data_IF_132017794483
#
_entry.id   IF_132017794483
#
_cell.length_a   1.000
_cell.length_b   1.000
_cell.length_c   1.000
_cell.angle_alpha   90.00
_cell.angle_beta   90.00
_cell.angle_gamma   90.00
#
_symmetry.space_group_name_H-M   'P 1'
#
loop_
_entity.id
_entity.type
_entity.pdbx_description
1 polymer ?
#
# COMPACT_ATOMS: atom_id res chain seq x y z
N UNK A 1 8.73 26.62 2.19
CA UNK A 1 7.80 24.32 1.92
C UNK A 1 7.54 24.37 3.09
N UNK A 2 6.42 23.94 3.48
CA UNK A 2 5.64 23.77 4.76
C UNK A 2 5.03 22.15 4.64
N UNK A 3 4.89 21.64 6.23
CA UNK A 3 4.32 20.25 5.98
C UNK A 3 3.02 20.02 6.95
N UNK A 4 2.02 19.72 6.33
CA UNK A 4 0.73 19.31 7.04
C UNK A 4 0.25 18.49 6.98
N UNK A 5 -0.41 17.97 7.54
CA UNK A 5 -1.59 16.84 8.12
C UNK A 5 -2.72 17.22 7.50
N UNK A 6 -3.10 16.58 6.51
CA UNK A 6 -4.68 16.73 6.21
C UNK A 6 -5.47 15.40 6.66
N UNK A 7 -6.61 15.84 7.02
CA UNK A 7 -7.42 14.74 7.60
C UNK A 7 -8.82 14.85 6.86
N UNK A 8 -9.39 14.20 5.62
CA UNK A 8 -10.49 13.72 5.29
C UNK A 8 -11.53 12.89 5.68
N UNK A 9 -12.88 13.16 6.41
CA UNK A 9 -14.06 12.35 6.94
C UNK A 9 -14.65 12.33 6.55
N UNK A 10 -15.51 11.03 6.29
CA UNK A 10 -16.88 11.02 6.37
C UNK A 10 -17.94 11.81 6.47
N UNK A 11 -18.74 12.19 5.90
CA UNK A 11 -20.14 12.66 6.53
C UNK A 11 -20.54 11.78 7.14
N UNK A 12 -21.36 11.91 8.36
CA UNK A 12 -21.97 11.37 8.84
C UNK A 12 -21.23 10.02 10.54
N UNK A 13 -19.61 9.54 9.98
CA UNK A 13 -18.84 8.31 9.95
C UNK A 13 -18.92 7.20 9.05
N UNK A 14 -19.70 6.98 7.98
CA UNK A 14 -19.68 6.22 7.38
C UNK A 14 -18.53 5.64 6.48
N UNK A 15 -18.58 4.44 6.05
CA UNK A 15 -17.46 3.83 5.47
C UNK A 15 -17.67 4.45 3.95
N UNK A 16 -15.95 4.90 4.10
CA UNK A 16 -15.68 5.76 2.87
C UNK A 16 -15.08 5.07 1.77
N UNK A 17 -14.13 3.62 2.10
CA UNK A 17 -14.13 2.60 1.46
C UNK A 17 -14.11 1.71 1.87
N UNK A 18 -15.39 0.51 1.67
CA UNK A 18 -15.94 -0.44 2.04
C UNK A 18 -15.26 -1.84 1.76
N UNK A 19 -14.67 -1.55 0.99
CA UNK A 19 -14.25 -2.91 0.25
C UNK A 19 -12.37 -2.37 0.24
N UNK A 20 -11.78 -3.94 -0.43
CA UNK A 20 -10.13 -3.41 -0.48
C UNK A 20 -9.90 -2.77 -1.90
N UNK A 21 -10.80 -3.13 -3.20
CA UNK A 21 -10.63 -2.55 -4.41
C UNK A 21 -11.14 -0.96 -4.17
N UNK A 22 -11.72 -0.76 -3.70
CA UNK A 22 -11.96 0.67 -3.22
C UNK A 22 -10.49 1.48 -2.35
N UNK A 23 -10.13 0.67 -1.40
CA UNK A 23 -9.44 1.08 -0.46
C UNK A 23 -8.02 1.61 -1.66
N UNK A 24 -8.21 0.57 -2.55
CA UNK A 24 -6.49 0.26 -3.51
C UNK A 24 -6.74 0.96 -4.48
N UNK A 25 -7.98 1.74 -4.90
CA UNK A 25 -8.24 2.87 -5.75
C UNK A 25 -7.77 4.14 -5.32
N UNK A 26 -8.40 4.70 -3.81
CA UNK A 26 -8.08 5.41 -3.07
C UNK A 26 -6.56 5.92 -2.53
N UNK A 27 -5.92 4.48 -2.61
CA UNK A 27 -4.10 4.73 -2.64
C UNK A 27 -3.72 5.22 -3.75
N UNK A 28 -3.87 4.80 -5.06
CA UNK A 28 -3.52 5.04 -6.34
C UNK A 28 -4.06 6.44 -6.69
N UNK A 29 -5.30 6.95 -6.40
CA UNK A 29 -5.81 8.27 -6.21
C UNK A 29 -4.80 9.28 -5.78
N UNK A 30 -4.69 9.26 -4.29
CA UNK A 30 -3.16 9.61 -3.45
C UNK A 30 -2.10 9.42 -3.74
N UNK A 31 -1.53 8.83 -4.05
CA UNK A 31 -0.27 8.77 -5.02
C UNK A 31 -0.01 9.34 -6.50
N UNK A 32 -0.78 9.93 -7.21
CA UNK A 32 -1.05 10.30 -8.43
C UNK A 32 -1.01 11.82 -8.40
N UNK A 33 -1.92 11.79 -7.40
CA UNK A 33 -2.36 13.63 -7.18
C UNK A 33 -1.62 13.92 -6.38
N UNK A 34 -0.80 13.48 -5.16
CA UNK A 34 -0.19 14.02 -4.25
C UNK A 34 1.37 13.75 -5.00
N UNK A 35 1.92 13.22 -5.73
CA UNK A 35 3.09 12.96 -6.28
C UNK A 35 4.50 13.10 -5.45
N UNK A 36 5.24 14.03 -5.43
CA UNK A 36 6.46 13.84 -5.11
C UNK A 36 5.75 15.19 -3.32
N UNK A 37 5.06 15.74 -3.84
CA UNK A 37 4.31 16.50 -2.53
C UNK A 37 3.80 14.96 -1.22
N UNK A 38 3.74 14.08 -1.44
CA UNK A 38 3.40 13.01 -0.56
C UNK A 38 4.36 12.38 0.23
N UNK A 39 4.19 12.90 2.03
CA UNK A 39 5.16 11.88 3.18
C UNK A 39 4.74 11.01 3.25
N UNK A 40 3.57 11.01 3.69
CA UNK A 40 2.40 9.77 4.54
C UNK A 40 1.43 9.76 4.44
N UNK A 41 0.57 8.48 4.34
CA UNK A 41 -0.97 8.37 4.18
C UNK A 41 -1.67 7.44 5.21
N UNK A 42 -2.63 7.37 5.62
CA UNK A 42 -3.34 6.14 5.73
C UNK A 42 -4.43 5.90 5.45
N UNK A 43 -5.62 5.37 4.94
CA UNK A 43 -7.10 5.19 4.52
C UNK A 43 -7.48 4.81 5.58
N UNK A 44 -8.61 5.10 6.41
CA UNK A 44 -8.94 4.16 7.16
C UNK A 44 -10.73 3.57 6.88
N UNK A 45 -11.07 2.79 7.59
CA UNK A 45 -12.81 2.98 7.17
C UNK A 45 -13.39 4.17 7.00
N UNK A 46 -13.46 5.01 8.40
CA UNK A 46 -14.26 6.41 8.17
C UNK A 46 -13.79 7.74 8.03
N UNK A 47 -12.33 7.91 7.45
CA UNK A 47 -11.25 8.81 6.89
C UNK A 47 -10.15 8.73 6.55
N UNK A 48 -9.32 9.64 5.91
CA UNK A 48 -8.01 9.78 5.57
C UNK A 48 -6.97 10.44 6.16
N UNK A 49 -6.10 9.80 6.55
CA UNK A 49 -4.83 10.63 6.70
C UNK A 49 -3.75 11.00 5.61
N UNK A 50 -3.32 12.11 5.65
CA UNK A 50 -2.73 12.06 4.83
C UNK A 50 -1.37 13.42 4.90
N UNK A 51 0.08 13.53 5.16
CA UNK A 51 0.93 14.46 5.29
C UNK A 51 1.57 14.46 4.21
N UNK A 52 1.68 15.93 3.68
CA UNK A 52 1.83 16.38 2.45
C UNK A 52 3.22 17.49 2.80
N UNK A 53 4.38 17.97 1.81
CA UNK A 53 4.75 18.71 1.97
C UNK A 53 4.86 20.12 0.55
N UNK A 54 4.26 21.50 1.16
CA UNK A 54 3.84 22.05 -0.18
C UNK A 54 4.26 23.49 0.16
N UNK A 55 3.97 24.20 -0.83
CA UNK A 55 4.06 25.93 -0.92
C UNK A 55 2.58 25.80 -0.10
N UNK A 56 2.84 27.07 0.92
CA UNK A 56 1.71 27.37 1.18
C UNK A 56 0.30 27.74 0.71
N UNK A 57 0.92 28.84 -0.45
CA UNK A 57 -0.28 29.31 -1.70
C UNK A 57 -0.96 27.86 -2.34
N UNK A 58 -0.39 26.86 -2.11
CA UNK A 58 -0.48 25.49 -2.79
C UNK A 58 -1.26 24.37 -2.24
N UNK A 59 -1.32 24.50 -0.95
CA UNK A 59 -1.49 23.32 -0.06
C UNK A 59 -3.33 23.39 0.07
N UNK A 60 -3.43 24.36 0.03
CA UNK A 60 -5.26 24.33 -0.29
C UNK A 60 -5.85 23.83 -1.59
N UNK A 61 -5.10 24.61 -2.35
CA UNK A 61 -5.23 23.68 -4.01
C UNK A 61 -5.39 21.94 -4.22
N UNK A 62 -3.98 21.38 -3.44
CA UNK A 62 -3.38 20.18 -2.97
C UNK A 62 -4.52 19.62 -2.65
N UNK A 63 -5.24 20.19 -1.71
CA UNK A 63 -6.14 19.81 -0.80
C UNK A 63 -7.61 19.40 -1.33
N UNK A 64 -7.78 20.13 -2.24
CA UNK A 64 -8.98 20.19 -3.03
C UNK A 64 -8.75 19.19 -4.18
N UNK A 65 -7.85 18.84 -4.65
CA UNK A 65 -7.29 18.01 -5.59
C UNK A 65 -7.16 16.46 -5.41
N UNK A 66 -6.75 16.61 -3.74
CA UNK A 66 -6.89 14.97 -3.19
C UNK A 66 -8.55 14.69 -2.74
N UNK A 67 -9.42 15.75 -2.43
CA UNK A 67 -10.74 15.73 -1.95
C UNK A 67 -11.66 15.25 -3.27
N UNK A 68 -11.24 16.06 -4.30
CA UNK A 68 -11.80 15.79 -5.63
C UNK A 68 -11.78 14.44 -6.52
N UNK A 69 -10.32 13.56 -6.33
CA UNK A 69 -9.48 12.09 -6.46
C UNK A 69 -10.55 11.37 -5.44
N UNK A 70 -10.43 11.72 -4.28
CA UNK A 70 -10.44 10.97 -3.61
C UNK A 70 -12.37 10.86 -3.50
N UNK A 71 -13.15 11.48 -3.83
CA UNK A 71 -14.79 11.45 -3.86
C UNK A 71 -15.02 10.59 -5.20
N UNK A 72 -14.07 10.33 -6.02
CA UNK A 72 -14.60 9.70 -7.40
C UNK A 72 -14.77 8.21 -6.79
N UNK A 73 -14.27 8.15 -5.72
CA UNK A 73 -13.83 6.58 -5.47
C UNK A 73 -14.63 5.81 -4.26
N UNK A 74 -14.70 7.45 -3.18
CA UNK A 74 -15.56 7.14 -1.79
C UNK A 74 -17.03 6.52 -2.42
N UNK A 75 -17.55 5.67 -1.56
CA UNK A 75 -18.76 5.28 -1.38
C UNK A 75 -20.44 6.31 -1.15
N UNK A 76 -19.64 7.16 0.13
CA UNK A 76 -19.94 8.28 0.53
C UNK A 76 -19.96 9.93 -0.05
N UNK A 77 -20.32 10.83 1.36
CA UNK A 77 -20.10 12.32 0.90
C UNK A 77 -18.65 12.13 2.09
N UNK A 78 -17.62 12.64 1.32
CA UNK A 78 -16.23 12.98 2.10
C UNK A 78 -15.89 14.50 1.55
N UNK A 79 -15.52 14.72 3.39
CA UNK A 79 -15.62 16.12 3.70
C UNK A 79 -14.16 16.93 3.36
N UNK A 80 -14.13 18.26 3.20
CA UNK A 80 -12.98 18.72 2.89
C UNK A 80 -11.99 18.49 4.12
N UNK A 81 -10.71 18.50 3.54
CA UNK A 81 -9.54 18.25 4.87
C UNK A 81 -9.84 19.30 5.95
N UNK A 82 -9.55 18.83 7.36
CA UNK A 82 -8.91 19.49 8.03
C UNK A 82 -7.45 19.47 7.90
N UNK A 83 -6.89 20.76 7.67
CA UNK A 83 -5.60 21.02 7.73
C UNK A 83 -5.25 21.62 8.76
N UNK A 84 -3.82 20.79 9.45
CA UNK A 84 -3.06 21.11 10.54
C UNK A 84 -1.46 21.41 10.46
N UNK A 85 -0.99 22.23 10.16
CA UNK A 85 0.62 22.80 10.34
C UNK A 85 1.16 21.60 11.00
N UNK A 86 2.63 21.06 10.68
CA UNK A 86 3.62 20.39 11.06
C UNK A 86 4.61 21.12 11.81
N UNK A 87 4.53 21.57 12.87
CA UNK A 87 5.69 22.34 13.36
C UNK A 87 6.81 22.31 13.14
N UNK A 88 7.34 21.16 13.78
CA UNK A 88 8.55 20.88 13.58
C UNK A 88 8.85 18.92 13.27
N UNK A 89 10.30 18.46 13.09
CA UNK A 89 10.90 17.58 13.02
C UNK A 89 10.11 16.35 13.99
N UNK A 90 10.17 16.71 15.10
CA UNK A 90 9.73 15.97 16.21
C UNK A 90 8.09 15.37 16.09
N UNK A 91 7.32 16.14 15.82
CA UNK A 91 5.99 16.25 15.00
C UNK A 91 5.89 15.71 14.27
N UNK A 92 6.75 15.55 12.38
CA UNK A 92 6.50 14.67 11.90
C UNK A 92 7.16 13.13 11.81
N UNK A 93 8.34 13.48 12.93
CA UNK A 93 8.40 11.51 13.51
C UNK A 93 7.24 10.87 14.51
N UNK A 94 6.74 11.82 15.17
CA UNK A 94 5.39 10.99 15.65
C UNK A 94 4.32 10.76 14.84
N UNK A 95 3.90 11.48 13.66
CA UNK A 95 3.48 11.58 12.88
C UNK A 95 2.98 10.43 11.53
N UNK A 96 4.76 9.68 11.60
CA UNK A 96 4.56 8.58 11.32
C UNK A 96 4.57 7.16 11.92
N UNK A 97 4.67 7.41 13.32
CA UNK A 97 3.72 6.82 14.25
C UNK A 97 2.61 6.37 13.92
N UNK A 98 1.91 7.76 14.21
CA UNK A 98 0.62 7.87 14.12
C UNK A 98 0.11 7.24 13.10
N UNK A 99 0.36 7.83 11.78
CA UNK A 99 -0.14 7.00 10.62
C UNK A 99 -0.17 6.21 10.75
N UNK A 100 0.82 4.98 10.70
CA UNK A 100 0.81 4.12 10.65
C UNK A 100 0.56 3.15 11.76
N UNK A 101 -0.07 3.25 12.88
CA UNK A 101 -0.82 2.85 13.81
C UNK A 101 -2.33 2.69 13.46
N UNK A 102 -3.03 3.85 12.44
CA UNK A 102 -4.20 4.15 12.69
C UNK A 102 -4.37 2.45 12.32
N UNK A 103 -4.62 1.81 11.66
CA UNK A 103 -5.34 0.66 11.14
C UNK A 103 -5.70 -0.23 12.31
N UNK A 104 -4.41 -0.41 13.59
CA UNK A 104 -4.35 -1.08 14.80
C UNK A 104 -5.55 -0.29 15.78
N UNK A 105 -5.75 1.29 15.90
CA UNK A 105 -6.25 1.95 16.31
C UNK A 105 -7.69 2.09 15.93
N UNK A 106 -8.73 1.49 14.81
CA UNK A 106 -9.72 1.17 14.14
C UNK A 106 -10.16 0.19 14.23
N UNK A 107 -9.08 -0.83 14.68
CA UNK A 107 -9.52 -2.29 14.84
C UNK A 107 -9.89 -2.61 13.11
N UNK A 108 -9.18 -2.43 12.42
CA UNK A 108 -9.44 -2.99 10.68
C UNK A 108 -9.48 -4.84 10.32
N UNK A 109 -9.60 -5.34 11.39
CA UNK A 109 -9.76 -6.87 11.48
C UNK A 109 -8.17 -7.43 10.54
N UNK A 110 -7.38 -6.79 10.38
CA UNK A 110 -6.37 -7.29 10.21
C UNK A 110 -5.12 -6.53 10.75
N UNK A 111 -3.39 -7.57 10.61
CA UNK A 111 -2.16 -6.74 10.58
C UNK A 111 -1.96 -5.18 10.16
N UNK A 112 -1.84 -3.99 10.65
CA UNK A 112 -1.60 -3.13 10.33
C UNK A 112 -0.68 -3.09 9.20
N UNK A 113 0.28 -3.75 9.29
CA UNK A 113 1.67 -4.29 8.41
C UNK A 113 1.11 -4.41 6.72
N UNK A 114 -0.27 -5.48 7.03
CA UNK A 114 -0.65 -5.84 5.52
C UNK A 114 -2.22 -4.96 5.48
N UNK A 115 -2.52 -3.57 6.53
CA UNK A 115 -3.32 -2.67 5.66
C UNK A 115 -3.03 -2.17 4.28
N UNK A 116 -3.90 -2.72 3.52
CA UNK A 116 -3.69 -2.15 1.95
C UNK A 116 -3.96 -0.58 1.73
N UNK A 117 -4.69 0.02 2.20
CA UNK A 117 -5.15 1.68 2.66
C UNK A 117 -3.63 2.32 3.24
N UNK A 118 -2.96 1.54 4.19
CA UNK A 118 -1.50 1.99 4.74
C UNK A 118 -0.27 2.39 3.83
N UNK A 119 0.46 3.14 4.22
CA UNK A 119 1.58 3.89 2.98
C UNK A 119 2.59 2.70 3.56
N UNK A 120 3.02 1.40 4.62
CA UNK A 120 3.83 1.18 4.58
C UNK A 120 4.38 0.31 3.94
N UNK A 121 3.90 -0.21 3.13
CA UNK A 121 4.05 -0.91 1.91
C UNK A 121 5.15 -0.28 0.79
N UNK A 122 4.45 1.08 1.16
CA UNK A 122 5.24 1.80 -0.09
C UNK A 122 6.79 2.20 0.44
N UNK A 123 6.64 2.73 1.79
CA UNK A 123 7.84 3.17 2.63
C UNK A 123 9.13 1.81 2.53
N UNK A 124 9.00 0.73 2.59
CA UNK A 124 9.73 -0.65 2.89
C UNK A 124 9.90 -1.06 1.19
N UNK A 125 9.30 -0.57 0.14
CA UNK A 125 9.26 -1.04 -1.32
C UNK A 125 8.71 -2.04 -1.11
N UNK A 126 7.68 -2.71 -0.77
CA UNK A 126 7.00 -3.49 -1.06
C UNK A 126 5.72 -3.58 -1.91
N UNK A 127 5.28 -2.05 -2.20
CA UNK A 127 4.68 -1.38 -3.37
C UNK A 127 5.15 -0.41 -4.15
N UNK A 128 4.75 -0.68 -5.48
CA UNK A 128 5.39 0.63 -6.16
C UNK A 128 3.93 1.47 -6.58
N UNK A 129 3.93 2.52 -6.36
CA UNK A 129 2.96 3.60 -7.04
C UNK A 129 4.19 4.44 -8.24
N UNK A 130 3.04 4.94 -9.15
CA UNK A 130 3.34 5.48 -10.23
C UNK A 130 3.33 6.85 -9.64
N UNK A 131 5.04 7.29 -9.86
CA UNK A 131 4.75 8.72 -9.31
C UNK A 131 4.81 9.38 -8.21
N UNK A 132 4.65 8.46 -7.09
CA UNK A 132 5.01 8.45 -5.69
C UNK A 132 6.32 8.45 -5.50
N UNK A 133 7.06 9.47 -4.46
CA UNK A 133 8.70 8.76 -4.52
C UNK A 133 8.93 8.79 -2.76
N UNK A 134 7.39 8.33 -1.93
CA UNK A 134 7.38 8.54 -0.61
C UNK A 134 8.19 8.03 0.47
N UNK A 135 9.05 7.17 0.01
CA UNK A 135 10.09 6.81 0.79
C UNK A 135 11.56 7.55 0.67
N UNK A 136 11.69 8.19 -0.35
CA UNK A 136 12.84 8.97 -0.49
C UNK A 136 12.61 10.37 -0.04
N UNK A 137 11.29 11.19 -0.31
CA UNK A 137 10.58 12.31 0.19
C UNK A 137 10.61 12.28 1.74
N UNK A 138 10.44 11.55 2.45
CA UNK A 138 10.52 11.15 3.37
C UNK A 138 11.68 11.01 3.87
N UNK A 139 12.84 10.28 3.60
CA UNK A 139 14.11 9.98 3.92
C UNK A 139 14.90 11.95 4.12
N UNK A 140 14.62 12.17 3.22
CA UNK A 140 14.60 13.76 3.00
C UNK A 140 14.45 14.94 4.28
N UNK A 141 13.09 14.42 4.21
CA UNK A 141 12.97 15.49 6.16
C UNK A 141 13.17 14.30 6.73
N UNK A 142 13.13 13.19 7.48
CA UNK A 142 13.73 12.55 8.31
C UNK A 142 15.06 11.71 7.92
N UNK A 143 15.91 12.13 8.21
CA UNK A 143 17.40 11.15 7.16
C UNK A 143 17.72 10.28 8.73
N UNK A 144 17.28 10.60 9.72
CA UNK A 144 17.65 9.57 10.88
C UNK A 144 16.86 8.46 10.98
N UNK A 145 15.41 8.66 10.09
CA UNK A 145 14.54 7.61 10.14
C UNK A 145 15.25 6.26 9.80
N UNK A 146 14.77 5.23 10.09
CA UNK A 146 15.43 3.56 9.73
C UNK A 146 14.14 3.20 9.52
N UNK A 147 13.98 1.39 9.00
CA UNK A 147 13.13 0.86 8.79
C UNK A 147 12.84 0.31 9.87
N UNK A 148 13.57 -0.03 10.93
CA UNK A 148 13.17 -0.44 12.25
C UNK A 148 11.79 0.06 12.89
N UNK A 149 12.11 1.17 13.03
CA UNK A 149 11.41 2.35 13.62
C UNK A 149 10.07 2.03 12.60
N UNK A 150 9.81 2.00 11.50
CA UNK A 150 8.37 1.82 10.66
C UNK A 150 7.61 0.50 11.12
N UNK A 151 8.83 -0.59 11.57
CA UNK A 151 8.41 -2.23 11.37
C UNK A 151 7.65 -2.44 13.38
N UNK A 152 8.48 -1.72 14.09
CA UNK A 152 7.82 -1.05 15.46
C UNK A 152 7.31 -0.41 15.56
N UNK A 153 6.21 0.44 14.49
CA UNK A 153 5.25 1.10 14.65
C UNK A 153 3.84 0.09 13.58
N UNK A 154 4.15 -1.04 13.89
CA UNK A 154 3.11 -2.04 13.15
C UNK A 154 3.26 -3.27 13.92
N UNK A 155 4.08 -3.52 14.69
CA UNK A 155 4.85 -4.58 15.72
C UNK A 155 5.44 -5.54 14.89
N UNK A 156 6.09 -5.41 13.74
CA UNK A 156 6.75 -6.37 13.46
C UNK A 156 8.19 -6.29 14.15
N UNK A 157 9.00 -7.06 14.22
CA UNK A 157 10.47 -7.12 14.65
C UNK A 157 11.51 -6.45 13.59
N UNK A 158 12.36 -5.99 14.25
CA UNK A 158 13.27 -4.92 13.80
C UNK A 158 14.45 -5.56 12.28
N UNK A 159 14.11 -6.75 11.88
CA UNK A 159 15.00 -7.13 10.98
C UNK A 159 14.60 -6.49 9.74
N UNK A 160 15.37 -6.06 8.63
CA UNK A 160 14.78 -5.83 7.40
C UNK A 160 14.03 -7.00 6.76
N UNK A 161 12.99 -6.56 5.74
CA UNK A 161 12.92 -7.56 4.81
C UNK A 161 13.41 -7.58 3.72
N UNK A 162 14.00 -8.84 3.68
CA UNK A 162 14.78 -9.87 2.40
C UNK A 162 13.24 -9.76 1.73
N UNK A 163 13.61 -9.89 0.16
CA UNK A 163 12.63 -10.21 -0.67
C UNK A 163 12.65 -11.60 -0.85
N UNK A 164 11.65 -12.35 -0.98
CA UNK A 164 11.05 -13.95 -1.15
C UNK A 164 12.54 -14.32 -2.14
N UNK A 165 13.15 -15.49 -2.19
CA UNK A 165 14.10 -16.49 -2.86
C UNK A 165 13.20 -16.98 -3.84
N UNK A 166 14.00 -17.72 -4.69
CA UNK A 166 13.12 -18.33 -5.56
C UNK A 166 12.93 -19.94 -5.13
N UNK A 167 13.65 -20.36 -4.23
CA UNK A 167 13.52 -21.53 -3.39
C UNK A 167 12.14 -21.66 -1.95
N UNK A 168 12.31 -20.32 -1.65
CA UNK A 168 10.94 -19.88 -0.58
C UNK A 168 9.31 -19.73 -1.69
N UNK A 169 9.95 -19.32 -2.74
CA UNK A 169 8.54 -19.40 -3.82
C UNK A 169 8.07 -20.76 -4.19
N UNK A 170 8.40 -21.69 -3.92
CA UNK A 170 8.13 -23.14 -4.52
C UNK A 170 6.84 -23.34 -3.37
N UNK A 171 7.66 -22.79 -1.91
CA UNK A 171 6.94 -23.71 -0.91
C UNK A 171 5.52 -22.31 -0.69
N UNK A 172 5.37 -21.47 -1.86
CA UNK A 172 3.96 -21.00 -1.47
C UNK A 172 2.52 -21.04 -2.80
N UNK A 173 1.48 -21.04 -2.11
CA UNK A 173 0.55 -21.52 -3.04
C UNK A 173 -0.07 -20.10 -4.00
N UNK A 174 -0.62 -20.61 -5.38
CA UNK A 174 -0.83 -19.61 -5.88
C UNK A 174 -1.43 -18.29 -5.46
N UNK A 175 -2.12 -18.78 -4.55
CA UNK A 175 -3.35 -17.50 -3.88
C UNK A 175 -2.49 -16.43 -3.09
N UNK A 176 -1.57 -16.57 -2.71
CA UNK A 176 -0.68 -15.96 -2.25
C UNK A 176 0.40 -14.91 -2.79
N UNK A 177 0.56 -15.40 -4.38
CA UNK A 177 1.71 -15.62 -5.69
C UNK A 177 0.51 -14.21 -5.91
N UNK A 178 -0.72 -14.58 -6.79
CA UNK A 178 -1.53 -13.70 -6.65
C UNK A 178 -1.96 -12.33 -5.91
N UNK A 179 -2.02 -12.55 -4.78
CA UNK A 179 -2.45 -11.41 -3.78
C UNK A 179 -1.15 -10.76 -3.60
N UNK A 180 0.13 -11.03 -3.53
CA UNK A 180 1.12 -10.62 -3.15
C UNK A 180 1.41 -9.42 -4.42
N UNK A 181 1.20 -10.53 -5.94
CA UNK A 181 1.41 -9.05 -7.13
C UNK A 181 0.64 -7.91 -7.55
N UNK A 182 -0.79 -8.15 -6.87
CA UNK A 182 -2.24 -7.46 -6.59
C UNK A 182 -1.53 -6.21 -5.69
N UNK A 183 -1.43 -6.75 -4.54
CA UNK A 183 -1.17 -5.52 -3.49
C UNK A 183 0.54 -4.62 -3.87
N UNK A 184 1.48 -5.47 -4.64
CA UNK A 184 2.69 -4.59 -5.25
C UNK A 184 2.24 -3.68 -6.01
N UNK A 185 1.35 -3.33 -7.00
CA UNK A 185 1.12 -2.11 -7.21
C UNK A 185 -0.26 -1.79 -7.38
N UNK A 186 -0.72 -2.28 -6.10
CA UNK A 186 -2.14 -1.51 -5.60
C UNK A 186 -3.19 -1.95 -6.20
N UNK A 187 -3.34 -3.44 -7.28
CA UNK A 187 -4.32 -3.29 -8.20
C UNK A 187 -5.54 -3.76 -7.58
N UNK A 188 -6.56 -3.98 -8.50
CA UNK A 188 -7.61 -4.66 -7.77
C UNK A 188 -7.58 -6.19 -7.12
N UNK A 189 -8.13 -6.68 -5.91
CA UNK A 189 -7.70 -8.05 -6.23
C UNK A 189 -8.25 -9.50 -6.49
N UNK A 190 -9.34 -9.09 -6.93
CA UNK A 190 -10.27 -9.83 -8.10
C UNK A 190 -9.58 -10.00 -9.48
N UNK A 191 -7.99 -8.43 -9.74
CA UNK A 191 -7.86 -8.97 -11.01
C UNK A 191 -8.40 -8.39 -12.62
N UNK A 192 -10.33 -8.03 -12.12
CA UNK A 192 -11.03 -7.88 -13.09
C UNK A 192 -10.58 -6.86 -14.27
N UNK A 193 -10.91 -7.03 -15.48
CA UNK A 193 -10.24 -5.96 -16.13
C UNK A 193 -9.07 -6.31 -17.03
N UNK A 194 -8.77 -4.87 -18.02
CA UNK A 194 -7.39 -4.92 -18.73
C UNK A 194 -6.52 -4.07 -18.71
N UNK A 195 -6.87 -2.85 -17.52
CA UNK A 195 -5.95 -1.96 -17.64
C UNK A 195 -4.55 -1.78 -17.19
N UNK A 196 -3.66 -1.39 -17.48
CA UNK A 196 -2.09 -1.66 -17.22
C UNK A 196 -2.07 -2.06 -15.82
N UNK A 197 -2.53 -1.82 -14.92
CA UNK A 197 -2.28 -2.24 -13.31
C UNK A 197 -2.69 -3.64 -13.25
N UNK A 198 -4.11 -4.00 -13.58
CA UNK A 198 -4.33 -5.10 -13.69
C UNK A 198 -3.44 -5.89 -14.49
N UNK A 199 -2.98 -5.69 -16.02
CA UNK A 199 -2.18 -6.74 -16.67
C UNK A 199 -0.68 -6.65 -16.21
N UNK A 200 -0.22 -5.15 -15.34
CA UNK A 200 0.89 -5.57 -14.73
C UNK A 200 0.95 -6.97 -13.55
N UNK A 201 0.23 -6.50 -12.61
CA UNK A 201 -0.34 -7.47 -11.66
C UNK A 201 -0.59 -8.91 -11.78
N UNK A 202 -0.91 -9.09 -13.30
CA UNK A 202 -1.22 -10.51 -13.92
C UNK A 202 0.22 -10.85 -14.27
N UNK A 203 1.16 -10.13 -15.14
CA UNK A 203 2.38 -10.47 -15.81
C UNK A 203 3.19 -10.96 -14.68
N UNK A 204 3.47 -9.90 -13.38
CA UNK A 204 4.48 -10.59 -11.84
C UNK A 204 3.76 -11.54 -11.28
N UNK A 205 2.54 -12.27 -11.48
CA UNK A 205 1.85 -13.60 -10.86
C UNK A 205 2.68 -14.29 -11.83
N UNK A 206 2.16 -14.31 -12.72
CA UNK A 206 2.64 -15.46 -13.83
C UNK A 206 4.38 -15.54 -14.21
N UNK A 207 5.01 -14.54 -13.45
CA UNK A 207 6.55 -14.58 -13.75
C UNK A 207 7.01 -14.84 -12.46
N UNK A 208 6.03 -14.63 -11.60
CA UNK A 208 6.98 -15.43 -9.80
C UNK A 208 6.14 -17.19 -9.72
N UNK A 209 4.89 -17.06 -10.42
CA UNK A 209 4.32 -18.86 -10.32
C UNK A 209 5.12 -19.42 -11.25
N UNK A 210 5.93 -19.04 -12.45
CA UNK A 210 6.31 -19.93 -13.21
C UNK A 210 7.94 -19.78 -12.51
N UNK A 211 8.43 -19.30 -11.75
CA UNK A 211 9.74 -19.30 -11.53
C UNK A 211 9.46 -20.45 -10.09
N UNK A 212 7.97 -20.53 -9.57
CA UNK A 212 7.69 -21.05 -8.36
C UNK A 212 7.54 -22.91 -8.87
N UNK A 213 7.91 -22.90 -10.31
CA UNK A 213 7.29 -23.92 -10.70
C UNK A 213 6.16 -24.00 -11.45
N UNK A 214 5.18 -23.30 -11.28
CA UNK A 214 3.74 -23.53 -11.59
C UNK A 214 3.09 -24.46 -13.24
N UNK A 215 2.40 -24.80 -13.35
CA UNK A 215 2.10 -25.01 -14.68
C UNK A 215 1.61 -23.58 -15.84
N UNK A 216 0.82 -23.28 -16.84
CA UNK A 216 0.52 -22.05 -17.32
C UNK A 216 -0.76 -22.31 -17.18
N UNK A 217 -1.39 -23.70 -17.23
CA UNK A 217 -2.59 -24.24 -16.96
C UNK A 217 -2.86 -23.97 -15.10
N UNK A 218 -2.37 -23.91 -13.91
CA UNK A 218 -2.57 -23.58 -13.23
C UNK A 218 -2.42 -21.94 -12.99
N UNK A 219 -1.25 -21.53 -13.38
CA UNK A 219 -1.52 -20.02 -13.19
C UNK A 219 -2.74 -19.89 -13.94
N UNK A 220 -3.35 -19.90 -15.39
CA UNK A 220 -4.04 -19.96 -15.63
C UNK A 220 -5.87 -19.60 -15.19
N UNK A 221 -5.76 -20.88 -14.78
CA UNK A 221 -6.88 -21.12 -13.40
C UNK A 221 -7.04 -19.95 -12.35
N UNK A 222 -5.83 -20.31 -11.58
CA UNK A 222 -5.95 -18.93 -10.83
C UNK A 222 -6.05 -16.94 -11.00
N UNK A 223 -5.79 -16.54 -12.48
CA UNK A 223 -5.41 -15.87 -13.02
C UNK A 223 -7.36 -15.41 -13.69
N UNK A 224 -7.65 -16.34 -13.88
CA UNK A 224 -8.92 -16.48 -14.72
C UNK A 224 -8.43 -15.57 -16.04
N UNK A 225 -7.49 -16.58 -16.39
CA UNK A 225 -7.71 -16.32 -17.98
C UNK A 225 -6.75 -17.59 -18.65
N UNK A 226 -6.45 -17.15 -20.44
CA UNK A 226 -6.27 -18.72 -21.28
C UNK A 226 -4.80 -18.71 -20.59
N UNK A 227 -4.62 -19.92 -20.82
CA UNK A 227 -2.75 -20.29 -20.90
C UNK A 227 -2.17 -19.55 -21.30
N UNK A 228 -2.42 -19.67 -22.58
CA UNK A 228 -1.97 -18.39 -24.37
C UNK A 228 -1.69 -17.16 -23.33
N UNK A 229 -2.68 -16.48 -22.70
CA UNK A 229 -2.69 -15.54 -22.01
C UNK A 229 -1.45 -15.24 -20.66
N UNK A 230 -1.08 -16.19 -20.11
CA UNK A 230 -0.52 -16.72 -18.72
C UNK A 230 0.93 -16.29 -20.11
N UNK A 231 1.29 -17.38 -20.87
CA UNK A 231 2.52 -17.24 -21.65
C UNK A 231 2.63 -16.02 -22.15
N UNK A 232 2.10 -15.42 -22.44
CA UNK A 232 1.97 -13.66 -23.13
C UNK A 232 2.59 -13.08 -21.80
N UNK A 233 2.07 -12.76 -20.66
CA UNK A 233 2.30 -12.70 -19.67
C UNK A 233 3.58 -12.50 -19.04
N UNK A 234 4.09 -13.88 -19.34
CA UNK A 234 5.63 -14.43 -18.70
C UNK A 234 6.26 -13.68 -19.54
N UNK A 235 6.38 -13.51 -20.83
CA UNK A 235 7.34 -13.07 -21.80
C UNK A 235 7.58 -11.18 -21.56
N UNK A 236 6.81 -11.03 -21.30
CA UNK A 236 6.30 -9.37 -21.00
C UNK A 236 7.77 -8.89 -20.35
N UNK A 237 8.41 -7.88 -20.89
CA UNK A 237 9.49 -6.91 -19.64
C UNK A 237 8.77 -6.68 -18.55
N UNK A 238 9.12 -6.56 -17.54
CA UNK A 238 8.46 -5.66 -16.53
C UNK A 238 9.64 -4.92 -15.72
N UNK A 239 9.69 -3.95 -15.16
CA UNK A 239 10.74 -3.04 -14.42
C UNK A 239 10.75 -4.34 -13.24
N UNK A 240 12.47 -4.67 -13.13
CA UNK A 240 12.23 -5.66 -11.55
C UNK A 240 12.38 -4.80 -10.14
N UNK A 241 12.18 -3.48 -10.33
CA UNK A 241 11.63 -3.34 -9.24
C UNK A 241 10.18 -3.32 -8.40
N UNK A 242 9.18 -3.62 -9.27
CA UNK A 242 8.22 -4.07 -9.64
C UNK A 242 8.00 -5.47 -8.82
N UNK A 243 8.79 -6.75 -9.51
CA UNK A 243 9.22 -8.28 -9.29
C UNK A 243 9.36 -7.98 -7.63
N UNK A 244 10.54 -7.25 -7.50
CA UNK A 244 10.88 -7.29 -6.73
C UNK A 244 9.76 -6.66 -5.17
N UNK A 245 9.21 -6.02 -5.55
CA UNK A 245 7.84 -5.18 -4.67
C UNK A 245 6.88 -6.13 -4.26
N UNK A 246 6.60 -6.91 -5.20
CA UNK A 246 5.82 -8.33 -5.04
C UNK A 246 6.53 -9.71 -3.85
N UNK A 247 7.77 -9.90 -4.19
CA UNK A 247 8.65 -10.61 -3.12
C UNK A 247 8.49 -10.07 -1.82
N UNK A 248 8.83 -8.68 -1.91
CA UNK A 248 9.07 -7.97 -0.47
C UNK A 248 7.26 -8.05 0.27
N UNK A 249 6.25 -7.88 -0.44
CA UNK A 249 4.72 -8.18 0.26
C UNK A 249 4.68 -9.55 0.60
N UNK A 250 5.62 -10.89 0.13
CA UNK A 250 5.16 -12.06 0.00
C UNK A 250 6.45 -12.42 1.63
N UNK A 251 7.20 -11.70 1.39
CA UNK A 251 8.36 -11.60 3.02
C UNK A 251 7.56 -10.94 3.82
N UNK A 252 6.61 -9.70 3.88
CA UNK A 252 5.69 -8.96 4.81
C UNK A 252 4.78 -9.80 5.44
N UNK A 253 4.51 -10.51 4.77
CA UNK A 253 3.26 -11.44 5.16
C UNK A 253 3.47 -12.43 5.87
N UNK A 254 4.72 -13.26 5.23
CA UNK A 254 5.09 -14.29 5.90
C UNK A 254 6.24 -13.74 7.23
N UNK A 255 6.54 -12.59 7.63
CA UNK A 255 6.75 -12.03 8.71
C UNK A 255 5.93 -11.55 9.51
N UNK A 256 4.83 -11.39 9.24
CA UNK A 256 2.89 -11.36 10.14
C UNK A 256 2.66 -12.70 10.25
N UNK A 257 2.79 -13.91 9.74
CA UNK A 257 2.17 -15.28 10.22
C UNK A 257 3.30 -15.82 10.66
N UNK A 258 4.18 -14.80 10.90
CA UNK A 258 5.24 -15.72 12.32
C UNK A 258 5.71 -15.17 13.31
N UNK A 259 4.51 -14.04 13.46
CA UNK A 259 4.25 -13.75 14.61
C UNK A 259 3.32 -14.66 15.75
N UNK A 260 3.80 -14.54 17.14
CA UNK A 260 2.89 -15.10 18.07
C UNK A 260 1.55 -14.50 18.01
N UNK A 261 0.63 -15.66 17.63
CA UNK A 261 -0.51 -14.94 17.83
C UNK A 261 -1.12 -13.61 18.88
N UNK A 262 -2.20 -12.91 18.83
CA UNK A 262 -1.85 -11.30 19.45
C UNK A 262 -2.50 -12.18 20.86
N UNK A 263 -2.19 -11.70 22.16
CA UNK A 263 -2.93 -11.90 23.80
C UNK A 263 -4.52 -12.18 22.90
N UNK A 264 -5.25 -12.95 23.35
CA UNK A 264 -6.86 -12.52 23.41
C UNK A 264 -6.86 -12.07 24.43
N UNK A 265 -7.85 -10.76 24.99
CA UNK A 265 -7.92 -9.99 25.75
C UNK A 265 -8.53 -10.85 26.77
N UNK A 266 -8.54 -11.21 27.66
CA UNK A 266 -9.22 -11.31 28.82
C UNK A 266 -10.44 -10.67 29.07
N UNK A 267 -11.20 -11.61 28.97
CA UNK A 267 -13.23 -10.97 29.45
C UNK A 267 -12.83 -10.17 30.55
#
# INVERSE_FOLDING_TARGET
>A
MQTVHLTFSAEGRLALFPDEAARRRAVRALARVGGDALLLFCVVDDHVHVVVRSEPDRTGRLARALLLALRAVAADGILPAHLRPVTDRAHLQWLVRYVLHQPAKHALGTHPALWSGSCLPDLVGARVLPGAALAATLAAQLPRLRQRTLFEAVGLPPQPLEPVTDEQLRGLGLADLVAASSAAVAADPALAGRDATTTTARSIAAQLGSAAGFRSEQLAWALHVSAQAVRRYRRRSLDPALVRAARLQLALVLAVRALPPAPVPAP
#
